data_IF_509189557219
#
_entry.id   IF_509189557219
#
_cell.length_a   1.000
_cell.length_b   1.000
_cell.length_c   1.000
_cell.angle_alpha   90.00
_cell.angle_beta   90.00
_cell.angle_gamma   90.00
#
_symmetry.space_group_name_H-M   'P 1'
#
loop_
_entity.id
_entity.type
_entity.pdbx_description
1 polymer ?
#
# COMPACT_ATOMS: atom_id res chain seq x y z
N UNK A 1 4.38 0.39 -3.89
CA UNK A 1 3.85 -1.21 -3.93
C UNK A 1 3.09 -0.98 -2.52
N UNK A 2 1.97 -2.44 -3.09
CA UNK A 2 0.94 -2.70 -2.01
C UNK A 2 1.15 -3.86 -1.35
N UNK A 3 0.65 -3.93 -0.12
CA UNK A 3 0.87 -5.42 0.64
C UNK A 3 -0.65 -5.57 1.33
N UNK A 4 -1.22 -6.90 1.43
CA UNK A 4 -2.29 -7.07 2.33
C UNK A 4 -1.66 -7.02 3.53
N UNK A 5 -2.56 -6.69 4.88
CA UNK A 5 -2.66 -6.37 6.28
C UNK A 5 -3.97 -7.19 7.02
N UNK A 6 -3.76 -7.40 8.11
CA UNK A 6 -5.28 -8.25 8.76
C UNK A 6 -5.64 -6.58 9.19
N UNK A 7 -5.53 -5.65 9.24
CA UNK A 7 -6.16 -4.08 9.48
C UNK A 7 -5.65 -3.11 9.00
N UNK A 8 -6.00 -2.33 9.48
CA UNK A 8 -5.77 -0.61 8.85
C UNK A 8 -3.98 -0.08 9.12
N UNK A 9 -4.11 -0.76 10.96
CA UNK A 9 -2.92 -0.06 11.11
C UNK A 9 -1.63 -0.79 10.51
N UNK A 10 -0.84 -0.39 10.68
CA UNK A 10 0.90 -0.29 9.59
C UNK A 10 1.51 -1.62 10.60
N UNK A 11 0.64 -1.40 11.49
CA UNK A 11 1.64 -2.46 12.96
C UNK A 11 0.94 -3.97 12.21
N UNK A 12 -0.17 -3.99 11.83
CA UNK A 12 -0.99 -4.67 11.33
C UNK A 12 -0.18 -6.07 10.09
N UNK A 13 0.51 -5.16 9.38
CA UNK A 13 1.56 -5.76 8.53
C UNK A 13 3.41 -6.04 8.75
N UNK A 14 3.30 -5.81 10.18
CA UNK A 14 4.73 -6.29 10.46
C UNK A 14 4.89 -7.47 11.25
N UNK A 15 6.10 -8.24 10.84
CA UNK A 15 5.98 -9.37 11.29
C UNK A 15 6.67 -9.23 12.98
N UNK A 16 5.67 -9.88 13.57
CA UNK A 16 5.90 -10.27 15.04
C UNK A 16 6.20 -11.45 15.76
N UNK A 17 7.15 -12.06 16.19
CA UNK A 17 7.21 -13.40 16.99
C UNK A 17 7.04 -12.92 18.21
N UNK A 18 5.99 -13.74 18.91
CA UNK A 18 6.55 -14.11 20.57
C UNK A 18 6.22 -11.77 21.28
N UNK A 19 5.77 -10.84 20.62
CA UNK A 19 5.48 -9.40 20.96
C UNK A 19 6.86 -8.90 20.25
N UNK A 20 7.43 -9.26 19.77
CA UNK A 20 8.65 -8.78 19.49
C UNK A 20 8.52 -8.66 18.05
N UNK A 21 9.23 -7.54 17.37
CA UNK A 21 9.66 -7.68 15.73
C UNK A 21 10.51 -9.10 15.13
N UNK A 22 10.10 -8.91 14.24
CA UNK A 22 11.32 -10.23 13.67
C UNK A 22 12.71 -9.47 12.90
N UNK A 23 13.81 -9.89 13.34
CA UNK A 23 14.88 -9.67 13.00
C UNK A 23 15.16 -9.60 10.94
N UNK A 24 15.66 -8.66 10.43
CA UNK A 24 15.94 -8.83 9.35
C UNK A 24 14.15 -8.51 8.22
N UNK A 25 13.33 -8.19 8.81
CA UNK A 25 12.14 -7.95 8.51
C UNK A 25 11.71 -6.37 8.30
N UNK A 26 11.16 -5.82 7.67
CA UNK A 26 10.37 -4.15 7.64
C UNK A 26 10.45 -3.87 8.96
N UNK A 27 10.92 -2.64 8.88
CA UNK A 27 11.49 -1.46 9.94
C UNK A 27 10.19 -0.08 9.06
N UNK A 28 9.66 0.23 10.18
CA UNK A 28 8.68 1.63 9.96
C UNK A 28 9.35 2.39 10.32
N UNK A 29 9.44 3.79 9.68
CA UNK A 29 9.61 5.05 10.06
C UNK A 29 9.98 6.05 8.92
N UNK A 30 10.21 6.62 9.54
CA UNK A 30 10.46 8.63 8.33
C UNK A 30 11.82 8.63 7.92
N UNK A 31 13.15 8.05 8.50
CA UNK A 31 13.99 8.16 8.06
C UNK A 31 14.56 7.50 6.91
N UNK A 32 15.28 7.50 6.38
CA UNK A 32 16.02 7.09 5.29
C UNK A 32 16.26 5.84 5.79
N UNK A 33 16.22 4.86 4.37
CA UNK A 33 16.54 3.34 5.04
C UNK A 33 14.84 2.83 5.53
N UNK A 34 14.19 3.44 5.97
CA UNK A 34 13.01 3.02 6.44
C UNK A 34 11.55 3.16 5.92
N UNK A 35 10.86 2.23 5.91
CA UNK A 35 9.55 2.24 5.06
C UNK A 35 8.51 2.79 5.38
N UNK A 36 8.37 4.15 4.82
CA UNK A 36 7.35 4.91 5.23
C UNK A 36 5.78 4.40 4.76
N UNK A 37 5.07 4.14 5.63
CA UNK A 37 3.13 4.06 5.34
C UNK A 37 2.62 5.03 4.65
N UNK A 38 2.53 4.99 3.87
CA UNK A 38 1.87 5.85 3.00
C UNK A 38 0.34 6.17 3.09
N UNK A 39 -0.30 5.15 2.95
CA UNK A 39 -1.98 5.54 3.66
C UNK A 39 -2.70 3.48 3.43
N UNK A 40 -3.49 3.58 3.98
CA UNK A 40 -3.91 2.02 3.82
C UNK A 40 -5.96 2.44 3.25
N UNK A 41 -6.10 1.27 2.60
CA UNK A 41 -6.98 0.92 1.84
C UNK A 41 -8.44 -0.01 2.01
N UNK A 42 -9.42 -0.15 2.09
CA UNK A 42 -9.46 -1.50 2.17
C UNK A 42 -9.85 -2.61 0.39
N UNK A 43 -9.60 -3.83 0.21
CA UNK A 43 -10.03 -4.26 -0.47
C UNK A 43 -11.03 -4.03 -2.00
N UNK A 44 -12.36 -3.57 -1.56
CA UNK A 44 -13.15 -3.51 -2.03
C UNK A 44 -12.78 -2.00 -2.63
N UNK A 45 -12.54 -0.87 -1.97
CA UNK A 45 -11.51 0.30 -2.63
C UNK A 45 -10.86 -0.26 -4.18
N UNK A 46 -9.97 -1.29 -4.08
CA UNK A 46 -8.90 -1.32 -4.81
C UNK A 46 -9.61 -2.01 -6.12
N UNK A 47 -11.00 -2.75 -5.96
CA UNK A 47 -11.60 -3.11 -6.88
C UNK A 47 -12.45 -2.51 -7.53
N UNK A 48 -13.39 -1.39 -6.82
CA UNK A 48 -13.68 -0.60 -7.41
C UNK A 48 -13.21 0.74 -8.17
N UNK A 49 -12.18 0.82 -6.92
CA UNK A 49 -10.88 1.42 -8.81
C UNK A 49 -10.86 1.31 -9.73
N UNK A 50 -10.02 -0.14 -9.81
CA UNK A 50 -9.77 -0.89 -11.19
C UNK A 50 -11.23 -0.57 -11.87
N UNK A 51 -12.22 -0.97 -11.59
CA UNK A 51 -13.51 -1.07 -12.57
C UNK A 51 -13.62 -0.07 -12.86
N UNK A 52 -13.82 1.02 -12.39
CA UNK A 52 -14.48 2.47 -12.40
C UNK A 52 -13.69 3.03 -13.73
N UNK A 53 -11.81 2.52 -13.52
CA UNK A 53 -11.11 3.23 -14.76
C UNK A 53 -10.98 2.54 -15.61
N UNK A 54 -11.63 0.90 -15.82
CA UNK A 54 -11.46 -0.23 -16.41
C UNK A 54 -9.53 -0.05 -16.98
N UNK A 55 -9.47 -0.83 -15.88
CA UNK A 55 -7.88 -0.59 -15.58
C UNK A 55 -6.97 -1.93 -14.46
N UNK A 56 -6.98 -3.06 -14.75
CA UNK A 56 -7.09 -4.36 -14.18
C UNK A 56 -5.43 -4.06 -13.20
N UNK A 57 -4.84 -3.93 -14.49
CA UNK A 57 -3.21 -3.42 -13.97
C UNK A 57 -2.84 -2.20 -13.19
N UNK A 58 -4.03 -1.18 -12.69
CA UNK A 58 -3.63 -0.04 -11.79
C UNK A 58 -2.85 -0.40 -10.90
N UNK A 59 -1.54 0.41 -10.43
CA UNK A 59 -0.60 0.72 -9.99
C UNK A 59 -1.26 1.08 -8.44
N UNK A 60 -2.20 0.80 -7.39
CA UNK A 60 -2.70 1.17 -6.33
C UNK A 60 -1.82 1.81 -5.63
N UNK A 61 -0.46 1.31 -5.41
CA UNK A 61 0.52 2.23 -4.40
C UNK A 61 0.48 3.85 -4.78
N UNK A 62 0.55 4.45 -6.16
CA UNK A 62 0.51 5.47 -6.34
C UNK A 62 -1.21 6.19 -6.36
N UNK A 63 -2.36 5.99 -5.46
CA UNK A 63 -3.35 6.36 -5.31
C UNK A 63 -3.93 6.33 -4.10
N UNK A 64 -2.98 5.19 -3.13
CA UNK A 64 -3.72 4.65 -1.82
C UNK A 64 -3.45 6.12 -0.84
N UNK A 65 -2.87 7.16 -0.93
CA UNK A 65 -2.50 7.67 0.38
C UNK A 65 -3.64 8.42 0.83
N UNK A 66 -4.81 9.01 -0.23
CA UNK A 66 -5.59 9.91 -0.20
C UNK A 66 -7.34 9.19 -0.73
N UNK A 67 -6.94 7.76 -1.27
CA UNK A 67 -8.13 7.33 -1.91
C UNK A 67 -8.39 7.81 -3.24
N UNK A 68 -7.78 9.07 -3.92
CA UNK A 68 -8.17 10.04 -4.27
C UNK A 68 -7.32 9.45 -5.86
N UNK A 69 -8.15 9.04 -7.28
CA UNK A 69 -8.09 8.59 -8.17
C UNK A 69 -8.20 9.61 -8.91
N UNK A 70 -7.61 10.84 -9.60
CA UNK A 70 -8.15 11.58 -10.70
C UNK A 70 -7.51 11.56 -12.26
N UNK A 71 -6.56 10.19 -12.74
CA UNK A 71 -5.94 10.19 -13.78
C UNK A 71 -5.48 8.88 -13.88
N UNK A 72 -5.63 8.06 -14.98
CA UNK A 72 -5.16 6.70 -15.26
C UNK A 72 -3.99 6.47 -15.75
N UNK A 73 -3.00 6.78 -14.74
CA UNK A 73 -1.54 7.05 -15.28
C UNK A 73 -0.78 5.82 -16.15
N UNK A 74 -1.16 5.76 -17.50
CA UNK A 74 -0.99 5.07 -18.55
C UNK A 74 0.63 4.42 -18.54
N UNK A 75 1.46 4.33 -17.65
CA UNK A 75 2.63 4.07 -17.41
C UNK A 75 3.37 5.25 -18.23
N UNK A 76 4.49 5.37 -17.42
CA UNK A 76 5.96 6.03 -18.53
C UNK A 76 6.11 5.60 -19.32
N UNK A 77 5.97 6.32 -20.33
CA UNK A 77 6.53 6.35 -22.01
C UNK A 77 7.59 6.27 -21.72
N UNK A 78 8.82 5.13 -21.84
CA UNK A 78 9.76 5.50 -22.20
C UNK A 78 9.90 5.86 -24.13
#
# INVERSE_FOLDING_TARGET
MVYAANGPSPLDFLPYRDGKPLPGGFKLGINPDLVKHEGTQDVLWGEEVRERFNAPELNLARYIKDGTVTDVDNGEQE
#
